data_IF_286817699584
#
_entry.id   IF_286817699584
#
_cell.length_a   1.000
_cell.length_b   1.000
_cell.length_c   1.000
_cell.angle_alpha   90.00
_cell.angle_beta   90.00
_cell.angle_gamma   90.00
#
_symmetry.space_group_name_H-M   'P 1'
#
loop_
_entity.id
_entity.type
_entity.pdbx_description
1 polymer ?
#
# COMPACT_ATOMS: atom_id res chain seq x y z
N UNK A 1 14.13 0.72 28.38
CA UNK A 1 14.49 0.35 27.00
C UNK A 1 13.95 -1.14 27.50
N UNK A 2 13.10 -1.95 27.01
CA UNK A 2 12.56 -3.02 26.71
C UNK A 2 13.16 -4.05 25.50
N UNK A 3 14.08 -4.98 26.49
CA UNK A 3 14.23 -6.22 25.56
C UNK A 3 13.32 -6.96 25.05
N UNK A 4 13.49 -7.03 23.25
CA UNK A 4 12.78 -8.05 22.63
C UNK A 4 12.31 -9.54 23.29
N UNK A 5 11.39 -10.32 23.09
CA UNK A 5 11.42 -11.74 23.64
C UNK A 5 12.06 -12.87 22.71
N UNK A 6 13.32 -12.95 23.61
CA UNK A 6 13.86 -14.14 23.04
C UNK A 6 12.44 -15.65 23.38
N UNK A 7 12.25 -16.31 21.83
CA UNK A 7 12.35 -17.41 22.13
C UNK A 7 11.24 -17.46 20.59
N UNK A 8 12.09 -17.75 19.27
CA UNK A 8 11.67 -18.15 18.44
C UNK A 8 11.95 -19.89 18.07
N UNK A 9 11.52 -20.61 18.40
CA UNK A 9 12.40 -22.01 17.51
C UNK A 9 12.24 -22.05 16.24
N UNK A 10 13.58 -22.13 16.23
CA UNK A 10 13.97 -22.01 14.56
C UNK A 10 13.35 -23.26 13.95
N UNK A 11 12.34 -22.84 12.82
CA UNK A 11 11.30 -23.78 12.26
C UNK A 11 12.85 -25.03 11.41
N UNK A 12 12.26 -26.32 11.81
CA UNK A 12 12.83 -27.30 11.38
C UNK A 12 13.53 -27.34 9.95
N UNK A 13 11.93 -26.41 9.35
CA UNK A 13 12.34 -26.01 7.55
C UNK A 13 12.79 -24.72 7.36
N UNK A 14 13.62 -24.55 8.46
CA UNK A 14 14.29 -23.12 7.63
C UNK A 14 15.14 -23.29 6.91
N UNK A 15 15.09 -22.92 5.52
CA UNK A 15 15.38 -22.83 4.03
C UNK A 15 16.50 -21.81 4.44
N UNK A 16 17.58 -22.02 4.67
CA UNK A 16 19.35 -21.50 4.13
C UNK A 16 19.27 -21.00 3.03
N UNK A 17 18.93 -19.44 2.42
CA UNK A 17 19.38 -18.90 1.46
C UNK A 17 18.58 -18.31 0.82
N UNK A 18 18.68 -17.17 -0.22
CA UNK A 18 18.33 -15.74 -0.65
C UNK A 18 16.96 -15.70 -1.33
N UNK A 19 15.77 -16.94 -1.04
CA UNK A 19 14.94 -17.04 -2.21
C UNK A 19 14.30 -17.94 -1.69
N UNK A 20 13.47 -17.57 0.07
CA UNK A 20 12.47 -18.01 0.84
C UNK A 20 10.88 -17.88 0.01
N UNK A 21 10.39 -18.75 -0.92
CA UNK A 21 9.08 -18.68 -1.24
C UNK A 21 7.95 -18.57 0.10
N UNK A 22 7.10 -19.34 0.09
CA UNK A 22 5.84 -18.85 0.88
C UNK A 22 5.48 -20.10 2.14
N UNK A 23 5.02 -19.90 3.17
CA UNK A 23 3.93 -21.41 4.08
C UNK A 23 3.33 -21.63 3.09
N UNK A 24 2.70 -23.26 3.77
CA UNK A 24 1.51 -22.95 3.16
C UNK A 24 0.17 -22.24 4.21
N UNK A 25 0.45 -21.77 5.49
CA UNK A 25 -0.52 -20.92 6.13
C UNK A 25 -0.35 -19.22 5.31
N UNK A 26 0.65 -18.60 5.16
CA UNK A 26 1.02 -17.61 4.38
C UNK A 26 0.17 -17.54 3.03
N UNK A 27 0.24 -18.93 2.09
CA UNK A 27 -0.57 -18.85 1.01
C UNK A 27 -1.68 -18.78 1.28
N UNK A 28 -2.77 -19.92 1.95
CA UNK A 28 -3.87 -20.16 2.43
C UNK A 28 -4.69 -18.82 2.86
N UNK A 29 -3.84 -17.87 3.16
CA UNK A 29 -4.01 -16.78 4.00
C UNK A 29 -4.56 -15.44 2.80
N UNK A 30 -2.78 -15.76 2.08
CA UNK A 30 -2.85 -14.63 1.21
C UNK A 30 -3.52 -14.60 -0.69
N UNK A 31 -3.38 -16.13 -0.88
CA UNK A 31 -3.26 -16.22 -2.29
C UNK A 31 -5.02 -16.18 -2.84
N UNK A 32 -5.72 -16.10 -1.65
CA UNK A 32 -7.16 -15.37 -2.30
C UNK A 32 -7.21 -14.45 -2.56
N UNK A 33 -6.15 -13.20 -2.03
CA UNK A 33 -6.72 -12.12 -2.63
C UNK A 33 -5.92 -11.32 -4.35
N UNK A 34 -4.97 -12.69 -5.11
CA UNK A 34 -4.68 -12.40 -6.30
C UNK A 34 -6.04 -12.54 -7.27
N UNK A 35 -5.87 -11.75 -7.99
CA UNK A 35 -6.77 -11.49 -8.93
C UNK A 35 -7.28 -13.14 -9.68
N UNK A 36 -6.58 -13.66 -10.38
CA UNK A 36 -6.80 -14.85 -11.14
C UNK A 36 -6.80 -15.92 -10.27
N UNK A 37 -7.10 -16.02 -8.96
CA UNK A 37 -7.47 -17.05 -7.75
C UNK A 37 -8.13 -17.87 -8.44
N UNK A 38 -8.25 -19.23 -8.40
CA UNK A 38 -9.22 -20.32 -8.09
C UNK A 38 -9.35 -20.68 -6.46
N UNK A 39 -10.56 -21.32 -5.98
CA UNK A 39 -10.66 -22.48 -4.92
C UNK A 39 -9.94 -23.59 -5.03
N UNK A 40 -9.63 -24.00 -6.76
CA UNK A 40 -8.84 -25.38 -7.04
C UNK A 40 -7.44 -25.21 -6.80
N UNK A 41 -6.74 -24.40 -6.99
CA UNK A 41 -5.47 -23.73 -6.91
C UNK A 41 -4.65 -23.84 -5.51
N UNK A 42 -6.30 -23.55 -4.21
CA UNK A 42 -5.30 -23.65 -3.02
C UNK A 42 -5.81 -24.98 -2.51
N UNK A 43 -6.64 -26.04 -3.53
CA UNK A 43 -6.47 -27.59 -3.08
C UNK A 43 -5.49 -28.23 -3.64
N UNK A 44 -4.53 -27.61 -4.46
CA UNK A 44 -3.95 -27.67 -5.46
C UNK A 44 -2.27 -27.63 -4.37
N UNK A 45 -2.30 -26.39 -3.52
CA UNK A 45 -1.43 -26.19 -2.54
C UNK A 45 -1.22 -26.86 -1.55
N UNK A 46 -2.36 -27.35 -0.85
CA UNK A 46 -2.31 -27.93 0.11
C UNK A 46 -1.66 -29.64 -0.33
N UNK A 47 -1.86 -30.01 -1.47
CA UNK A 47 -1.66 -31.56 -2.10
C UNK A 47 0.41 -31.20 -2.20
N UNK A 48 0.68 -30.01 -1.91
CA UNK A 48 2.34 -30.27 -2.37
C UNK A 48 3.02 -29.72 -1.04
N UNK A 49 4.08 -30.56 -0.91
CA UNK A 49 5.20 -30.60 0.10
C UNK A 49 5.42 -28.96 0.60
N UNK A 50 5.38 -28.52 1.49
CA UNK A 50 5.73 -26.91 1.79
C UNK A 50 7.18 -26.58 1.41
N UNK A 51 8.17 -27.74 1.76
CA UNK A 51 9.32 -27.62 1.31
C UNK A 51 9.67 -27.34 -0.51
N UNK A 52 8.67 -27.47 -1.39
CA UNK A 52 8.83 -27.37 -2.64
C UNK A 52 8.37 -26.11 -2.72
N UNK A 53 7.34 -25.61 -1.76
CA UNK A 53 6.78 -24.26 -2.44
C UNK A 53 7.41 -23.20 -1.87
N UNK A 54 8.30 -23.38 -0.80
CA UNK A 54 9.17 -22.64 -0.26
C UNK A 54 10.45 -22.40 -1.18
N UNK A 55 11.30 -23.95 -1.87
CA UNK A 55 12.17 -23.78 -2.67
C UNK A 55 11.71 -23.13 -4.50
N UNK A 56 10.57 -22.97 -3.99
CA UNK A 56 9.90 -23.15 -5.77
C UNK A 56 10.78 -23.89 -6.51
N UNK A 57 10.28 -25.45 -6.38
CA UNK A 57 10.86 -26.08 -6.64
C UNK A 57 10.26 -26.87 -8.11
N UNK A 58 9.49 -26.30 -8.20
CA UNK A 58 8.56 -27.03 -9.29
C UNK A 58 8.34 -25.48 -10.37
N UNK A 59 7.67 -25.70 -11.43
CA UNK A 59 7.16 -24.43 -12.16
C UNK A 59 5.53 -24.10 -11.57
N UNK A 60 5.54 -24.94 -10.80
CA UNK A 60 3.93 -24.68 -10.47
C UNK A 60 3.90 -23.89 -8.99
N UNK A 61 5.16 -24.59 -8.45
CA UNK A 61 5.46 -23.62 -7.19
C UNK A 61 6.22 -22.42 -7.44
N UNK A 62 7.15 -21.67 -8.38
CA UNK A 62 7.37 -20.92 -9.10
C UNK A 62 6.20 -19.67 -9.57
N UNK A 63 5.12 -20.00 -10.11
CA UNK A 63 3.76 -19.56 -10.60
C UNK A 63 2.95 -18.72 -8.99
N UNK A 64 2.73 -20.22 -8.30
CA UNK A 64 2.02 -19.60 -7.02
C UNK A 64 3.03 -18.56 -6.20
N UNK A 65 4.43 -19.01 -6.18
CA UNK A 65 5.38 -17.67 -5.07
C UNK A 65 5.17 -16.16 -5.93
N UNK A 66 5.31 -16.22 -7.66
CA UNK A 66 4.93 -14.87 -8.04
C UNK A 66 3.33 -14.48 -7.99
N UNK A 67 2.84 -15.14 -7.76
CA UNK A 67 1.01 -14.84 -7.47
C UNK A 67 1.25 -13.81 -6.25
N UNK A 68 1.53 -14.74 -5.28
CA UNK A 68 2.26 -14.48 -3.96
C UNK A 68 3.09 -12.43 -3.51
N UNK A 69 4.31 -12.92 -4.86
CA UNK A 69 4.99 -11.52 -4.64
C UNK A 69 4.15 -10.60 -5.66
N UNK A 70 3.25 -10.88 -6.42
CA UNK A 70 2.62 -9.76 -7.25
C UNK A 70 1.51 -9.03 -6.12
N UNK A 71 0.66 -9.78 -5.33
CA UNK A 71 -0.06 -9.41 -4.39
C UNK A 71 0.74 -8.45 -3.30
N UNK A 72 1.96 -8.97 -2.49
CA UNK A 72 2.71 -8.66 -1.19
C UNK A 72 2.73 -7.45 -2.23
N UNK A 73 3.64 -7.21 -3.77
CA UNK A 73 4.42 -5.79 -3.87
C UNK A 73 3.11 -4.91 -4.47
N UNK A 74 2.23 -5.24 -4.38
CA UNK A 74 0.62 -4.32 -4.74
C UNK A 74 0.22 -3.15 -3.68
N UNK A 75 0.12 -4.33 -2.43
CA UNK A 75 -0.39 -3.93 -1.27
C UNK A 75 1.00 -3.15 -0.56
N UNK A 76 2.09 -3.59 -0.91
CA UNK A 76 3.39 -2.99 -0.03
C UNK A 76 3.60 -1.22 -1.06
N UNK A 77 3.07 -1.13 -2.16
CA UNK A 77 3.37 -0.03 -2.93
C UNK A 77 2.10 0.87 -3.05
N UNK A 78 1.02 0.54 -2.72
CA UNK A 78 -0.20 1.03 -2.36
C UNK A 78 -0.31 2.08 -1.53
N UNK A 79 0.38 0.98 0.35
CA UNK A 79 0.98 1.81 0.92
C UNK A 79 1.62 3.53 1.09
N UNK A 80 2.57 2.68 0.07
CA UNK A 80 3.68 4.25 -0.09
C UNK A 80 3.24 5.46 -0.43
N UNK A 81 2.55 4.79 -1.87
CA UNK A 81 1.87 6.13 -2.95
C UNK A 81 0.30 6.47 -2.49
N UNK A 82 -0.19 5.69 -1.83
CA UNK A 82 -1.29 6.79 -1.33
C UNK A 82 -1.23 7.85 -1.14
N UNK A 83 -1.71 8.86 -1.55
CA UNK A 83 -1.99 9.64 -0.94
C UNK A 83 -3.02 9.95 -0.68
N UNK A 84 -3.47 10.42 1.12
CA UNK A 84 -4.36 11.09 1.81
C UNK A 84 -4.56 12.35 2.15
N UNK A 85 -6.23 12.72 2.06
CA UNK A 85 -6.42 14.05 2.82
C UNK A 85 -6.97 13.62 3.87
N UNK A 86 -7.10 14.49 4.73
CA UNK A 86 -8.35 14.37 6.26
C UNK A 86 -9.03 15.63 5.81
N UNK A 87 -10.55 15.44 6.30
CA UNK A 87 -11.13 16.63 6.74
C UNK A 87 -11.29 16.61 8.13
N UNK A 88 -12.39 18.12 8.30
CA UNK A 88 -11.90 18.27 9.69
C UNK A 88 -13.40 17.98 10.73
N UNK A 89 -13.91 16.63 10.02
CA UNK A 89 -14.85 15.68 10.39
C UNK A 89 -14.13 14.52 10.95
N UNK A 90 -12.85 14.23 10.69
CA UNK A 90 -12.22 13.19 11.09
C UNK A 90 -11.85 11.64 9.88
N UNK A 91 -12.58 12.45 8.91
CA UNK A 91 -12.59 11.13 7.69
C UNK A 91 -11.03 11.44 7.19
N UNK A 92 -10.27 10.18 6.66
CA UNK A 92 -9.14 9.88 6.38
C UNK A 92 -9.43 9.49 4.42
N UNK A 93 -9.67 10.22 3.47
CA UNK A 93 -9.91 9.97 2.02
C UNK A 93 -8.64 10.14 1.41
N UNK A 94 -8.66 8.85 0.32
CA UNK A 94 -8.04 8.74 -1.06
C UNK A 94 -8.01 7.88 -2.10
N UNK A 95 -7.19 7.93 -2.99
CA UNK A 95 -7.42 7.33 -4.47
C UNK A 95 -6.48 6.33 -4.30
N UNK A 96 -6.77 4.97 -4.73
CA UNK A 96 -6.01 3.98 -5.26
C UNK A 96 -6.11 3.25 -6.23
N UNK A 97 -5.38 2.54 -7.03
CA UNK A 97 -5.48 1.69 -8.17
C UNK A 97 -4.87 -0.02 -7.77
N UNK A 98 -5.96 -0.49 -7.62
CA UNK A 98 -5.38 -2.02 -7.37
C UNK A 98 -6.25 -3.61 -8.04
N UNK A 99 -4.76 -3.85 -8.69
CA UNK A 99 -5.86 -4.78 -9.67
C UNK A 99 -6.08 -6.00 -8.81
N UNK A 100 -5.60 -6.42 -7.54
CA UNK A 100 -5.65 -7.50 -6.76
C UNK A 100 -6.47 -6.82 -5.66
N UNK A 101 -7.29 -7.82 -4.68
CA UNK A 101 -8.30 -7.57 -3.79
C UNK A 101 -7.35 -7.66 -2.48
N UNK A 102 -6.58 -6.57 -2.03
CA UNK A 102 -5.94 -6.02 -1.35
C UNK A 102 -6.11 -4.74 -0.30
N UNK A 103 -7.34 -4.16 -0.85
CA UNK A 103 -7.54 -2.91 -0.50
C UNK A 103 -7.77 -3.33 1.09
N UNK A 104 -7.97 -4.12 1.85
CA UNK A 104 -8.06 -4.40 3.53
C UNK A 104 -6.68 -4.35 3.58
N UNK A 105 -5.89 -4.73 3.13
CA UNK A 105 -4.36 -4.36 3.94
C UNK A 105 -3.89 -3.28 4.06
N UNK A 106 -4.14 -2.21 2.98
CA UNK A 106 -3.92 -1.25 2.86
C UNK A 106 -4.72 -0.13 3.86
N UNK A 107 -6.14 -0.58 3.94
CA UNK A 107 -6.95 0.17 4.62
C UNK A 107 -6.43 -0.13 6.25
N UNK A 108 -6.10 -1.97 6.89
CA UNK A 108 -5.25 -1.99 7.92
C UNK A 108 -4.11 -1.34 8.39
N UNK A 109 -3.30 -1.20 7.54
CA UNK A 109 -1.93 -0.32 7.63
C UNK A 109 -2.45 1.29 8.02
N UNK A 110 -3.52 1.96 7.25
CA UNK A 110 -3.72 3.36 8.04
C UNK A 110 -4.53 3.50 9.34
N UNK A 111 -4.95 2.38 9.47
CA UNK A 111 -5.87 1.85 10.62
C UNK A 111 -5.18 1.60 11.78
N UNK A 112 -3.94 0.97 11.87
CA UNK A 112 -3.21 0.97 12.67
C UNK A 112 -2.17 2.29 12.84
N UNK A 113 -2.19 3.20 12.05
CA UNK A 113 -1.86 4.44 12.32
C UNK A 113 -2.07 5.25 12.67
N UNK A 114 -3.25 5.26 12.39
CA UNK A 114 -4.68 6.66 12.72
C UNK A 114 -5.99 5.99 13.03
N UNK A 115 -6.20 4.69 12.86
CA UNK A 115 -7.69 4.48 13.10
C UNK A 115 -8.24 4.72 14.65
N UNK A 116 -7.47 5.13 15.23
CA UNK A 116 -7.82 5.38 16.75
C UNK A 116 -8.94 6.67 16.23
N UNK A 117 -8.85 7.43 15.68
CA UNK A 117 -9.04 8.96 15.39
C UNK A 117 -9.91 9.43 14.05
N UNK A 118 -9.94 8.75 13.47
CA UNK A 118 -10.49 8.56 11.60
C UNK A 118 -10.83 7.64 11.29
N UNK A 119 -11.67 7.92 10.61
CA UNK A 119 -12.55 6.62 9.61
C UNK A 119 -11.62 6.83 8.18
N UNK A 120 -11.01 5.69 7.90
CA UNK A 120 -10.49 5.64 6.52
C UNK A 120 -11.16 5.28 5.53
N UNK A 121 -10.95 6.28 4.60
CA UNK A 121 -11.58 5.58 3.17
C UNK A 121 -10.90 5.76 1.83
N UNK A 122 -11.20 4.82 1.59
CA UNK A 122 -10.22 4.42 -0.18
C UNK A 122 -11.44 4.27 -1.23
N UNK A 123 -11.04 4.99 -2.20
CA UNK A 123 -11.60 4.58 -3.38
C UNK A 123 -10.67 3.67 -4.44
N UNK A 124 -10.96 2.81 -5.30
CA UNK A 124 -10.37 1.81 -5.94
C UNK A 124 -11.04 2.19 -7.21
N UNK A 125 -9.72 3.00 -8.26
CA UNK A 125 -10.40 3.30 -9.79
C UNK A 125 -10.39 2.09 -10.58
N UNK A 126 -9.60 1.14 -10.11
CA UNK A 126 -9.50 -0.26 -10.87
C UNK A 126 -11.01 -1.46 -10.47
N UNK A 127 -11.26 -1.13 -9.15
CA UNK A 127 -12.91 -1.74 -9.45
C UNK A 127 -14.10 -0.78 -9.10
N UNK A 128 -13.71 0.20 -9.30
CA UNK A 128 -15.08 1.56 -9.12
C UNK A 128 -15.63 1.24 -7.80
N UNK A 129 -14.82 0.92 -6.43
CA UNK A 129 -15.50 0.82 -5.25
C UNK A 129 -14.54 1.49 -4.33
N UNK A 130 -15.84 2.18 -3.66
CA UNK A 130 -15.17 3.09 -1.73
C UNK A 130 -15.04 2.01 -0.93
N UNK A 131 -14.07 1.62 -0.45
CA UNK A 131 -13.73 0.83 0.89
C UNK A 131 -13.65 1.47 2.04
N UNK A 132 -14.24 1.54 3.26
CA UNK A 132 -13.63 2.27 4.35
C UNK A 132 -13.62 1.56 5.43
N UNK A 133 -12.66 1.81 6.34
CA UNK A 133 -12.64 1.08 7.88
C UNK A 133 -13.31 2.17 8.67
N UNK A 134 -13.71 1.64 9.66
CA UNK A 134 -14.44 2.78 10.91
C UNK A 134 -13.05 2.62 12.00
N UNK A 135 -13.55 3.27 13.17
CA UNK A 135 -12.49 3.18 14.17
C UNK A 135 -12.36 1.84 15.41
N UNK A 136 -13.17 1.14 14.85
CA UNK A 136 -13.65 -0.39 15.87
C UNK A 136 -12.73 -1.19 14.55
N UNK A 137 -12.35 -0.83 13.50
CA UNK A 137 -11.25 -1.89 12.58
C UNK A 137 -12.13 -2.71 11.58
N UNK A 138 -13.78 -2.38 11.62
CA UNK A 138 -14.82 -2.99 10.67
C UNK A 138 -14.70 -2.39 9.65
N UNK A 139 -14.30 -2.98 8.33
CA UNK A 139 -14.83 -2.43 6.81
C UNK A 139 -16.12 -2.92 6.26
N UNK A 140 -16.12 -1.87 5.31
CA UNK A 140 -17.74 -1.75 4.21
C UNK A 140 -16.89 -1.64 3.12
N UNK A 141 -17.93 -2.03 2.09
CA UNK A 141 -17.45 -1.48 0.87
C UNK A 141 -18.27 -1.46 0.34
N UNK A 142 -18.64 0.25 -0.47
CA UNK A 142 -19.05 0.67 -1.44
C UNK A 142 -19.31 0.50 -3.09
N UNK A 143 -20.57 0.87 -3.58
CA UNK A 143 -20.52 0.82 -5.28
C UNK A 143 -20.85 2.05 -5.23
N UNK A 144 -19.90 3.12 -4.91
CA UNK A 144 -20.36 4.60 -5.05
C UNK A 144 -18.74 5.80 -5.05
N UNK A 145 -19.02 6.89 -5.75
CA UNK A 145 -18.27 7.55 -5.88
C UNK A 145 -17.63 8.21 -4.12
N UNK A 146 -15.99 8.51 -4.38
CA UNK A 146 -15.11 8.72 -3.01
C UNK A 146 -16.05 10.03 -2.16
N UNK A 147 -16.26 10.83 -2.70
CA UNK A 147 -16.57 12.11 -2.07
C UNK A 147 -17.94 12.07 -1.57
N UNK A 148 -19.16 11.03 -2.54
CA UNK A 148 -20.66 10.83 -1.97
C UNK A 148 -20.62 9.99 -0.19
N UNK A 149 -19.59 9.17 -0.27
CA UNK A 149 -19.03 8.76 0.81
C UNK A 149 -18.70 8.88 1.53
N UNK A 150 -17.93 10.00 1.51
CA UNK A 150 -16.95 11.02 2.02
C UNK A 150 -17.97 11.75 2.96
N UNK A 151 -18.86 12.33 2.52
CA UNK A 151 -20.33 13.33 2.80
C UNK A 151 -20.76 12.37 3.92
N UNK A 152 -21.44 11.56 3.44
CA UNK A 152 -22.61 10.24 4.11
C UNK A 152 -21.56 10.01 5.44
N UNK A 153 -20.74 9.73 5.36
CA UNK A 153 -19.57 9.86 7.17
C UNK A 153 -19.65 10.70 7.83
N UNK A 154 -19.24 11.79 6.58
CA UNK A 154 -19.11 13.64 7.53
C UNK A 154 -20.11 13.54 8.41
N UNK A 155 -21.55 13.80 7.58
CA UNK A 155 -22.86 14.22 8.14
C UNK A 155 -22.93 14.07 9.72
N UNK A 156 -22.78 12.57 9.89
CA UNK A 156 -22.96 12.18 11.30
C UNK A 156 -21.86 12.10 12.56
N UNK A 157 -21.00 13.18 12.15
CA UNK A 157 -19.80 13.17 12.70
C UNK A 157 -19.64 14.89 13.25
N UNK A 158 -19.49 14.93 14.92
CA UNK A 158 -18.89 16.78 15.00
C UNK A 158 -17.49 16.71 14.30
N UNK A 159 -17.26 18.26 14.37
CA UNK A 159 -15.94 18.89 13.75
C UNK A 159 -15.57 18.95 14.82
N UNK A 160 -14.14 18.34 14.25
CA UNK A 160 -13.23 17.83 15.29
C UNK A 160 -11.96 19.10 15.46
N UNK A 161 -11.89 19.78 16.21
CA UNK A 161 -11.18 21.14 16.24
C UNK A 161 -9.30 21.08 15.90
N UNK A 162 -8.96 19.76 16.37
CA UNK A 162 -7.56 19.50 16.06
C UNK A 162 -7.33 19.08 14.28
N UNK A 163 -8.21 19.18 13.30
CA UNK A 163 -8.77 19.46 12.24
C UNK A 163 -9.07 20.05 11.26
N UNK A 164 -9.62 21.11 12.26
CA UNK A 164 -9.73 22.87 11.61
C UNK A 164 -8.43 23.81 11.18
N UNK A 165 -7.95 23.23 12.07
CA UNK A 165 -6.31 23.74 11.98
C UNK A 165 -5.10 23.32 10.75
N UNK A 166 -5.48 22.07 10.16
CA UNK A 166 -5.40 21.12 9.08
C UNK A 166 -5.76 21.82 7.91
N UNK A 167 -4.63 23.32 7.00
CA UNK A 167 -5.12 24.15 6.84
C UNK A 167 -3.71 23.69 5.24
N UNK A 168 -3.22 23.05 5.51
CA UNK A 168 -2.00 22.48 4.65
C UNK A 168 -2.53 21.69 3.75
N UNK A 169 -2.61 21.67 2.44
CA UNK A 169 -2.80 20.53 0.83
C UNK A 169 -1.92 19.32 1.83
N UNK A 170 -2.64 18.11 1.17
CA UNK A 170 -1.80 16.81 0.94
C UNK A 170 -0.04 16.89 0.44
N UNK A 171 -0.56 18.07 -0.94
CA UNK A 171 0.15 18.37 -1.54
C UNK A 171 1.39 18.78 -0.57
N UNK A 172 1.30 20.06 -0.38
CA UNK A 172 2.51 20.97 0.51
C UNK A 172 3.28 20.17 1.84
N UNK A 173 1.94 19.43 2.58
CA UNK A 173 3.42 18.84 3.03
C UNK A 173 4.33 17.80 2.77
N UNK A 174 3.88 17.48 1.44
CA UNK A 174 4.48 16.28 1.00
C UNK A 174 5.93 17.05 0.19
N UNK A 175 5.86 18.49 -0.35
CA UNK A 175 6.27 19.29 -0.93
C UNK A 175 7.32 19.78 0.18
N UNK A 176 6.92 20.51 1.52
CA UNK A 176 7.78 20.77 2.36
C UNK A 176 8.74 19.37 3.15
N UNK A 177 8.55 18.30 2.96
CA UNK A 177 8.77 17.35 3.57
C UNK A 177 10.32 17.04 2.72
N UNK A 178 9.87 17.18 1.65
CA UNK A 178 10.62 16.67 0.79
C UNK A 178 11.79 17.45 0.53
N UNK A 179 11.21 18.79 0.41
CA UNK A 179 12.14 20.27 0.69
C UNK A 179 13.30 19.92 1.79
N UNK A 180 12.99 20.08 2.78
CA UNK A 180 13.82 19.59 4.22
C UNK A 180 14.64 18.55 4.24
N UNK A 181 14.02 17.26 3.15
CA UNK A 181 15.33 16.17 3.32
C UNK A 181 16.20 16.44 2.24
N UNK A 182 15.79 17.28 1.09
CA UNK A 182 16.47 17.74 0.07
C UNK A 182 18.09 18.12 0.35
N UNK A 183 19.30 17.83 0.20
CA UNK A 183 20.34 18.31 -0.07
C UNK A 183 20.66 18.42 -1.40
N UNK A 184 20.58 19.44 -1.95
CA UNK A 184 21.18 19.90 -3.51
C UNK A 184 22.17 19.38 -4.01
N UNK A 185 23.53 19.17 -3.56
CA UNK A 185 24.50 18.57 -3.56
C UNK A 185 24.36 17.11 -3.91
N UNK A 186 23.59 16.63 -3.39
CA UNK A 186 22.92 14.85 -3.94
C UNK A 186 22.08 14.75 -4.74
N UNK A 187 21.59 15.80 -5.18
CA UNK A 187 20.81 15.87 -6.32
C UNK A 187 20.89 14.83 -7.23
N UNK A 188 21.06 13.50 -7.53
CA UNK A 188 21.54 12.29 -8.41
C UNK A 188 19.52 11.97 -9.44
N UNK A 189 19.75 12.85 -10.47
CA UNK A 189 18.40 12.89 -11.37
C UNK A 189 18.10 11.02 -11.30
N UNK A 190 19.00 11.17 -12.35
CA UNK A 190 19.26 9.98 -13.22
C UNK A 190 19.21 9.03 -12.40
N UNK A 191 19.56 8.37 -10.46
CA UNK A 191 19.52 7.25 -9.65
C UNK A 191 17.69 7.76 -9.35
N UNK A 192 17.19 8.91 -8.50
CA UNK A 192 16.03 8.65 -8.70
C UNK A 192 15.02 8.49 -9.29
N UNK A 193 15.07 8.55 -11.16
CA UNK A 193 14.06 8.08 -12.17
C UNK A 193 14.64 6.68 -12.00
N UNK A 194 15.66 6.21 -12.10
CA UNK A 194 16.26 4.37 -12.16
C UNK A 194 15.23 4.05 -10.44
N UNK A 195 15.16 4.52 -9.72
CA UNK A 195 14.58 4.15 -8.42
C UNK A 195 13.26 3.66 -8.44
N UNK A 196 12.36 4.68 -8.79
CA UNK A 196 10.96 4.35 -9.23
C UNK A 196 10.27 4.14 -10.76
N UNK A 197 10.30 2.65 -10.90
CA UNK A 197 9.86 2.15 -11.72
C UNK A 197 8.77 3.07 -12.71
N UNK A 198 9.02 2.96 -13.99
CA UNK A 198 7.76 4.10 -14.89
C UNK A 198 5.91 4.17 -14.51
N UNK A 199 5.64 2.83 -13.95
CA UNK A 199 4.44 1.92 -13.70
C UNK A 199 4.18 3.04 -12.50
N UNK A 200 4.78 3.16 -11.54
CA UNK A 200 3.98 3.96 -10.50
C UNK A 200 3.79 5.43 -10.26
N UNK A 201 4.54 6.08 -11.75
CA UNK A 201 3.87 7.33 -11.63
C UNK A 201 2.68 7.59 -12.55
N UNK A 202 1.70 6.50 -12.93
CA UNK A 202 0.51 6.32 -13.06
C UNK A 202 -0.49 6.19 -11.92
N UNK A 203 0.13 5.57 -11.09
CA UNK A 203 -0.73 5.34 -9.46
C UNK A 203 -1.25 6.86 -9.20
N UNK A 204 -2.60 6.89 -8.69
CA UNK A 204 -3.40 7.83 -8.98
C UNK A 204 -2.53 8.74 -7.61
N UNK A 205 -1.73 8.51 -6.75
CA UNK A 205 -1.27 9.52 -5.58
C UNK A 205 0.26 10.00 -6.20
N UNK A 206 0.29 9.15 -7.33
CA UNK A 206 1.62 10.09 -7.88
C UNK A 206 1.34 10.92 -9.34
N UNK A 207 0.16 10.81 -9.67
CA UNK A 207 -0.16 11.51 -11.12
C UNK A 207 -0.72 13.04 -11.05
N UNK A 208 0.09 14.00 -11.63
CA UNK A 208 0.13 15.43 -11.28
C UNK A 208 1.51 15.74 -10.73
N UNK A 209 1.63 14.90 -9.39
CA UNK A 209 2.93 15.43 -8.55
C UNK A 209 3.87 15.72 -8.84
N UNK A 210 4.65 16.52 -7.89
CA UNK A 210 6.14 17.24 -7.69
C UNK A 210 7.31 16.71 -8.31
N UNK A 211 6.99 15.30 -8.33
CA UNK A 211 8.18 14.38 -8.83
C UNK A 211 8.41 14.68 -10.24
N UNK A 212 7.14 15.45 -11.50
CA UNK A 212 7.52 15.74 -12.45
C UNK A 212 7.79 17.15 -12.86
N UNK A 213 7.77 17.94 -11.35
CA UNK A 213 8.13 19.43 -11.24
C UNK A 213 9.89 19.11 -11.65
N UNK A 214 10.60 18.51 -10.96
CA UNK A 214 11.96 18.84 -11.00
C UNK A 214 12.09 19.09 -12.77
N UNK A 215 12.96 20.26 -12.67
CA UNK A 215 13.10 21.20 -14.01
C UNK A 215 14.48 20.20 -14.61
N UNK A 216 14.50 19.97 -15.88
CA UNK A 216 15.99 19.59 -16.16
C UNK A 216 16.36 20.81 -16.67
N UNK A 217 17.27 21.72 -15.89
CA UNK A 217 18.45 22.32 -16.06
C UNK A 217 19.04 22.04 -17.41
N UNK A 218 19.03 22.70 -18.87
CA UNK A 218 19.80 22.18 -19.68
C UNK A 218 21.14 22.59 -18.90
N UNK A 219 22.24 22.38 -19.64
CA UNK A 219 23.81 22.60 -19.17
C UNK A 219 24.27 23.86 -19.43
N UNK A 220 23.28 24.93 -20.83
CA UNK A 220 23.28 25.75 -21.33
C UNK A 220 22.93 27.11 -19.70
N UNK A 221 21.76 26.53 -19.22
CA UNK A 221 21.32 26.96 -17.85
C UNK A 221 22.28 27.55 -16.55
N UNK A 222 23.52 26.89 -16.86
CA UNK A 222 24.86 26.90 -15.67
C UNK A 222 26.11 27.39 -16.07
N UNK A 223 25.91 28.07 -17.23
CA UNK A 223 27.12 29.26 -18.13
C UNK A 223 26.75 30.23 -17.98
#
# INVERSE_FOLDING_TARGET
MKKPPKNTEKDPMALLGCARGYTHEELIQNLPRHKDFSPTLLQQVKKIQEVVLRNSGTPYAKLINRMMREVSTESYRAIQFTRTEINNRGVLYGVVFLKHRVVDLVLKYFHERFGSHCIICLYNEGTHKTTTINEKGRIRVFQSPLMKIVEILSENRPIIPYFDDIQFSGEEIFETLYTSQFISERENKNFFKKMIPDKCFKLPGMRGGVEKSFRNKKINEFL
#
